data_IF_334153638486
#
_entry.id   IF_334153638486
#
_cell.length_a   1.000
_cell.length_b   1.000
_cell.length_c   1.000
_cell.angle_alpha   90.00
_cell.angle_beta   90.00
_cell.angle_gamma   90.00
#
_symmetry.space_group_name_H-M   'P 1'
#
loop_
_entity.id
_entity.type
_entity.pdbx_description
1 polymer ?
#
# COMPACT_ATOMS: atom_id res chain seq x y z
N UNK A 1 48.29 -22.49 -12.96
CA UNK A 1 46.50 -22.36 -12.15
C UNK A 1 45.62 -21.89 -13.92
N UNK A 2 44.37 -22.98 -13.92
CA UNK A 2 43.15 -22.31 -14.92
C UNK A 2 42.99 -21.15 -14.85
N UNK A 3 42.28 -20.70 -15.51
CA UNK A 3 41.22 -19.48 -15.45
C UNK A 3 40.20 -19.95 -14.42
N UNK A 4 39.52 -20.89 -14.61
CA UNK A 4 38.37 -21.16 -13.37
C UNK A 4 38.72 -20.98 -12.18
N UNK A 5 39.78 -21.57 -11.92
CA UNK A 5 40.59 -21.59 -10.67
C UNK A 5 40.90 -20.56 -9.98
N UNK A 6 41.58 -19.60 -10.78
CA UNK A 6 41.58 -18.21 -10.60
C UNK A 6 40.20 -16.99 -10.46
N UNK A 7 39.41 -17.18 -11.28
CA UNK A 7 38.12 -16.70 -10.80
C UNK A 7 37.43 -17.44 -9.94
N UNK A 8 37.46 -18.62 -9.67
CA UNK A 8 37.04 -18.80 -8.17
C UNK A 8 37.59 -18.45 -6.87
N UNK A 9 38.89 -18.37 -7.00
CA UNK A 9 39.46 -17.40 -5.51
C UNK A 9 39.35 -15.98 -5.63
N UNK A 10 38.90 -15.80 -6.68
CA UNK A 10 38.58 -14.41 -6.63
C UNK A 10 37.28 -14.02 -5.88
N UNK A 11 36.31 -14.55 -6.70
CA UNK A 11 34.88 -14.42 -5.87
C UNK A 11 34.57 -15.33 -4.72
N UNK A 12 35.96 -15.96 -4.08
CA UNK A 12 35.79 -16.61 -2.78
C UNK A 12 36.81 -15.52 -2.01
N UNK A 13 37.06 -14.07 -2.43
CA UNK A 13 37.92 -13.69 -1.68
C UNK A 13 37.67 -12.51 -0.68
N UNK A 14 37.55 -12.18 0.72
CA UNK A 14 37.42 -11.75 1.93
C UNK A 14 37.67 -10.35 1.67
N UNK A 15 38.30 -9.84 0.67
CA UNK A 15 39.31 -8.86 0.34
C UNK A 15 38.48 -8.00 -0.53
N UNK A 16 37.66 -8.46 -1.48
CA UNK A 16 36.89 -8.14 -2.88
C UNK A 16 35.58 -8.01 -2.21
N UNK A 17 35.02 -9.12 -0.98
CA UNK A 17 33.84 -8.82 -0.11
C UNK A 17 33.87 -7.29 0.71
N UNK A 18 35.08 -6.74 1.41
CA UNK A 18 35.11 -5.71 2.07
C UNK A 18 34.80 -4.83 1.29
N UNK A 19 36.03 -4.98 -0.20
CA UNK A 19 36.11 -3.61 -1.15
C UNK A 19 34.28 -3.12 -1.55
N UNK A 20 33.49 -4.61 -2.19
CA UNK A 20 32.27 -4.45 -2.25
C UNK A 20 31.15 -4.00 -1.37
N UNK A 21 31.36 -4.54 -0.34
CA UNK A 21 30.73 -3.90 0.75
C UNK A 21 30.77 -2.26 1.59
N UNK A 22 32.00 -2.14 1.26
CA UNK A 22 32.33 -0.45 1.43
C UNK A 22 32.31 0.21 0.23
N UNK A 23 32.00 0.25 -1.04
CA UNK A 23 32.10 0.97 -2.35
C UNK A 23 30.18 0.42 -2.26
N UNK A 24 29.29 -0.21 -1.88
CA UNK A 24 28.04 0.04 -1.42
C UNK A 24 27.73 0.64 -0.52
N UNK A 25 28.19 0.86 0.77
CA UNK A 25 27.77 1.63 1.91
C UNK A 25 28.08 3.27 1.10
N UNK A 26 29.46 3.53 0.73
CA UNK A 26 29.64 4.40 0.26
C UNK A 26 28.68 5.41 -0.87
N UNK A 27 28.23 4.54 -2.11
CA UNK A 27 27.47 4.90 -2.94
C UNK A 27 25.69 5.32 -2.30
N UNK A 28 25.57 4.73 -1.46
CA UNK A 28 24.31 4.64 -0.50
C UNK A 28 24.26 5.88 0.32
N UNK A 29 25.43 6.04 1.03
CA UNK A 29 25.57 7.36 1.94
C UNK A 29 25.40 8.84 0.40
N UNK A 30 25.96 8.81 -0.59
CA UNK A 30 25.90 9.45 -1.08
C UNK A 30 24.61 9.96 -1.92
N UNK A 31 24.19 8.69 -2.54
CA UNK A 31 22.46 8.63 -2.66
C UNK A 31 21.39 9.19 -2.12
N UNK A 32 21.73 8.90 -0.54
CA UNK A 32 20.65 9.31 0.11
C UNK A 32 20.82 11.10 0.22
N UNK A 33 21.92 10.98 0.06
CA UNK A 33 22.40 13.25 -0.16
C UNK A 33 21.30 13.45 -1.55
N UNK A 34 21.43 12.74 -2.51
CA UNK A 34 21.21 13.26 -3.86
C UNK A 34 19.28 12.89 -4.01
N UNK A 35 19.18 11.94 -2.83
CA UNK A 35 17.50 11.65 -2.78
C UNK A 35 16.89 13.05 -1.94
N UNK A 36 17.64 13.32 -1.01
CA UNK A 36 16.95 14.68 -1.00
C UNK A 36 17.02 15.89 -1.16
N UNK A 37 18.10 15.83 -2.38
CA UNK A 37 18.33 17.24 -3.01
C UNK A 37 17.27 17.26 -4.55
N UNK A 38 16.18 16.02 -4.91
CA UNK A 38 16.23 15.86 -6.02
C UNK A 38 14.50 15.05 -5.56
N UNK A 39 13.43 15.78 -4.79
CA UNK A 39 12.65 14.67 -4.16
C UNK A 39 11.30 14.18 -5.31
N UNK A 40 11.41 15.60 -6.45
CA UNK A 40 10.35 15.01 -7.99
C UNK A 40 10.85 13.93 -8.29
N UNK A 41 12.42 12.91 -8.04
CA UNK A 41 12.47 12.17 -9.28
C UNK A 41 12.39 10.97 -8.28
N UNK A 42 12.65 11.04 -6.83
CA UNK A 42 13.25 10.07 -5.85
C UNK A 42 11.68 9.64 -5.26
N UNK A 43 11.03 10.90 -5.01
CA UNK A 43 9.79 10.28 -3.66
C UNK A 43 9.02 9.84 -4.30
N UNK A 44 8.91 9.05 -5.82
CA UNK A 44 8.23 7.56 -5.50
C UNK A 44 8.86 6.51 -5.39
N UNK A 45 10.07 6.29 -5.31
CA UNK A 45 10.58 4.85 -4.76
C UNK A 45 10.10 4.42 -3.75
N UNK A 46 9.45 4.79 -2.47
CA UNK A 46 8.62 4.23 -1.47
C UNK A 46 7.93 3.64 -1.74
N UNK A 47 6.84 4.26 -3.00
CA UNK A 47 5.47 4.37 -3.75
C UNK A 47 5.54 3.26 -4.44
N UNK A 48 6.27 2.95 -5.10
CA UNK A 48 6.53 1.19 -6.43
C UNK A 48 7.44 0.45 -5.97
N UNK A 49 7.40 -0.33 -6.65
CA UNK A 49 8.67 -1.59 -6.04
C UNK A 49 10.18 -1.33 -7.29
N UNK A 50 11.32 -1.50 -6.86
CA UNK A 50 12.23 -1.11 -7.49
C UNK A 50 12.28 -1.25 -9.01
N UNK A 51 12.04 -2.20 -9.70
CA UNK A 51 11.75 -2.40 -10.93
C UNK A 51 11.54 -1.54 -11.43
N UNK A 52 10.22 -1.29 -11.35
CA UNK A 52 9.52 -0.24 -12.20
C UNK A 52 9.69 1.24 -11.26
N UNK A 53 10.21 1.52 -10.71
CA UNK A 53 11.00 2.77 -10.81
C UNK A 53 12.12 2.63 -11.53
N UNK A 54 13.18 1.74 -11.95
CA UNK A 54 14.39 1.34 -12.87
C UNK A 54 13.51 1.72 -13.93
N UNK A 55 12.35 1.04 -14.56
CA UNK A 55 12.22 1.19 -15.94
C UNK A 55 10.95 2.61 -16.54
N UNK A 56 10.83 3.10 -15.22
CA UNK A 56 10.28 4.64 -15.37
C UNK A 56 10.94 5.91 -15.66
N UNK A 57 11.88 5.41 -14.03
CA UNK A 57 12.57 6.70 -14.23
C UNK A 57 13.95 6.75 -13.80
N UNK A 58 14.77 5.46 -13.79
CA UNK A 58 15.92 5.54 -13.73
C UNK A 58 16.43 5.27 -14.72
N UNK A 59 15.72 5.00 -15.87
CA UNK A 59 16.23 5.45 -17.36
C UNK A 59 16.19 6.52 -17.73
N UNK A 60 14.86 7.59 -17.56
CA UNK A 60 14.76 9.00 -17.86
C UNK A 60 15.93 9.87 -17.71
N UNK A 61 16.51 9.29 -16.50
CA UNK A 61 17.19 10.22 -15.48
C UNK A 61 18.69 9.83 -15.52
N UNK A 62 19.71 9.01 -16.34
CA UNK A 62 20.59 8.47 -16.15
C UNK A 62 21.93 8.94 -14.84
N UNK A 63 21.88 10.36 -15.49
CA UNK A 63 22.72 11.94 -14.56
C UNK A 63 22.49 11.65 -13.21
N UNK A 64 21.20 11.12 -12.68
CA UNK A 64 20.88 11.48 -11.29
C UNK A 64 20.44 9.84 -10.61
N UNK A 65 20.22 8.82 -11.32
CA UNK A 65 20.30 7.79 -10.88
C UNK A 65 21.32 6.26 -11.27
N UNK A 66 22.65 6.92 -11.64
CA UNK A 66 23.82 6.00 -11.84
C UNK A 66 24.17 5.27 -10.49
N UNK A 67 23.89 6.34 -9.71
CA UNK A 67 24.76 5.60 -8.44
C UNK A 67 23.94 4.20 -7.97
N UNK A 68 22.52 4.35 -8.40
CA UNK A 68 21.46 3.75 -7.35
C UNK A 68 21.74 1.66 -8.28
N UNK A 69 22.37 2.06 -9.75
CA UNK A 69 22.62 0.74 -10.23
C UNK A 69 24.04 0.11 -10.55
N UNK A 70 24.60 1.06 -9.79
CA UNK A 70 26.54 1.01 -9.17
C UNK A 70 25.85 0.03 -7.60
N UNK A 71 25.07 0.43 -7.02
CA UNK A 71 24.89 -0.11 -5.69
C UNK A 71 23.95 -1.20 -5.52
N UNK A 72 23.14 -1.28 -6.60
CA UNK A 72 22.76 -2.67 -7.08
C UNK A 72 23.85 -3.61 -7.51
N UNK A 73 24.83 -3.32 -8.57
CA UNK A 73 26.10 -4.20 -9.28
C UNK A 73 26.66 -4.44 -7.84
N UNK A 74 26.95 -3.54 -6.89
CA UNK A 74 28.10 -3.96 -6.14
C UNK A 74 26.97 -5.20 -5.08
N UNK A 75 25.97 -4.85 -4.70
CA UNK A 75 24.84 -5.90 -4.06
C UNK A 75 25.13 -6.92 -4.34
N UNK A 76 24.82 -7.48 -5.64
CA UNK A 76 24.86 -8.46 -6.23
C UNK A 76 26.04 -9.12 -6.26
N UNK A 77 27.11 -8.48 -6.47
CA UNK A 77 28.33 -9.23 -6.61
C UNK A 77 28.64 -9.75 -5.23
N UNK A 78 28.53 -8.47 -4.34
CA UNK A 78 28.69 -9.32 -3.20
C UNK A 78 27.57 -10.74 -2.74
N UNK A 79 26.82 -10.62 -3.04
CA UNK A 79 25.72 -11.75 -2.99
C UNK A 79 26.69 -13.53 -3.55
N UNK A 80 27.07 -13.19 -4.72
CA UNK A 80 27.37 -13.87 -5.55
C UNK A 80 28.98 -14.50 -5.11
N UNK A 81 29.28 -13.58 -4.34
CA UNK A 81 30.82 -13.37 -3.07
C UNK A 81 30.43 -14.51 -2.15
N UNK A 82 29.47 -14.22 -1.77
CA UNK A 82 29.03 -14.84 -0.48
C UNK A 82 28.63 -16.23 -0.76
N UNK A 83 27.83 -16.43 -1.72
CA UNK A 83 27.47 -17.91 -2.49
C UNK A 83 28.47 -18.84 -2.43
N UNK A 84 29.28 -18.42 -3.50
CA UNK A 84 30.96 -18.99 -3.58
C UNK A 84 31.91 -19.03 -2.33
N UNK A 85 31.57 -18.17 -1.44
CA UNK A 85 32.05 -19.09 -0.22
C UNK A 85 31.26 -20.00 0.49
N UNK A 86 29.67 -19.78 0.72
CA UNK A 86 28.87 -20.87 0.95
C UNK A 86 29.41 -22.09 0.18
N UNK A 87 29.23 -21.83 -1.38
CA UNK A 87 29.75 -23.27 -1.80
C UNK A 87 31.08 -23.93 -1.37
N UNK A 88 31.92 -23.34 -1.53
CA UNK A 88 33.17 -23.75 -1.44
C UNK A 88 33.56 -23.99 -0.17
N UNK A 89 32.54 -23.52 1.01
CA UNK A 89 32.44 -24.38 2.32
C UNK A 89 31.68 -25.72 2.35
N UNK A 90 31.15 -25.46 1.52
CA UNK A 90 29.65 -27.08 1.77
C UNK A 90 30.21 -28.25 1.49
N UNK A 91 31.61 -27.86 0.29
CA UNK A 91 31.76 -28.99 0.09
C UNK A 91 33.05 -29.73 0.86
N UNK A 92 33.27 -29.03 2.05
CA UNK A 92 34.20 -29.10 3.13
C UNK A 92 33.46 -29.27 4.70
N UNK A 93 32.03 -29.55 5.02
CA UNK A 93 31.51 -29.09 5.96
C UNK A 93 32.17 -29.91 6.97
N UNK A 94 32.20 -31.21 6.64
CA UNK A 94 33.05 -32.13 7.55
C UNK A 94 34.67 -31.64 8.41
N UNK A 95 35.12 -31.41 7.85
CA UNK A 95 36.26 -30.36 8.67
C UNK A 95 36.20 -29.16 8.84
N UNK A 96 34.76 -28.39 8.88
CA UNK A 96 34.97 -27.15 9.19
C UNK A 96 33.31 -27.08 10.26
N UNK A 97 32.70 -28.19 10.25
CA UNK A 97 31.32 -27.97 11.37
C UNK A 97 31.44 -27.06 12.54
N UNK A 98 32.66 -26.74 13.18
CA UNK A 98 32.83 -25.93 14.32
C UNK A 98 32.49 -23.95 13.78
N UNK A 99 32.60 -23.72 12.75
CA UNK A 99 31.87 -22.42 11.94
C UNK A 99 30.21 -22.84 11.69
N UNK A 100 29.42 -23.55 12.13
CA UNK A 100 28.22 -23.02 11.80
C UNK A 100 27.29 -22.19 11.77
N UNK A 101 27.91 -21.23 12.91
CA UNK A 101 26.96 -19.98 12.75
C UNK A 101 27.42 -19.27 11.64
N UNK A 102 28.54 -19.23 11.03
CA UNK A 102 29.22 -17.87 9.67
C UNK A 102 28.55 -18.87 8.54
N UNK A 103 28.35 -20.20 8.36
CA UNK A 103 27.62 -20.97 7.49
C UNK A 103 25.58 -20.40 7.21
N UNK A 104 24.81 -20.20 8.50
CA UNK A 104 23.94 -19.85 8.36
C UNK A 104 23.61 -18.13 8.23
N UNK A 105 24.51 -17.27 8.32
CA UNK A 105 24.58 -15.97 8.16
C UNK A 105 24.75 -16.24 6.73
N UNK A 106 25.82 -16.80 6.18
CA UNK A 106 25.98 -16.64 4.63
C UNK A 106 24.45 -16.83 3.70
N UNK A 107 24.33 -18.21 4.63
CA UNK A 107 22.99 -18.66 3.53
C UNK A 107 21.76 -17.56 3.94
N UNK A 108 21.49 -17.03 4.91
CA UNK A 108 20.82 -16.40 5.53
C UNK A 108 20.84 -15.13 4.67
N UNK A 109 21.76 -14.43 4.36
CA UNK A 109 22.24 -13.15 3.39
C UNK A 109 21.41 -13.16 2.14
N UNK A 110 21.79 -14.85 1.66
CA UNK A 110 21.82 -14.96 0.38
C UNK A 110 20.28 -15.26 -0.16
N UNK A 111 19.74 -15.90 0.97
CA UNK A 111 17.91 -16.16 0.56
C UNK A 111 17.66 -14.95 0.80
N UNK A 112 17.78 -13.21 1.54
CA UNK A 112 17.40 -12.07 2.05
C UNK A 112 17.63 -11.44 0.61
N UNK A 113 18.90 -11.66 0.03
CA UNK A 113 19.05 -10.68 -1.22
C UNK A 113 17.98 -11.47 -2.11
N UNK A 114 18.16 -12.33 -2.44
CA UNK A 114 17.23 -13.57 -3.51
C UNK A 114 15.77 -13.30 -3.04
N UNK A 115 15.51 -13.36 -1.76
CA UNK A 115 14.11 -12.79 -1.68
C UNK A 115 13.93 -10.86 -2.27
N UNK A 116 14.42 -10.35 -1.96
CA UNK A 116 14.52 -8.57 -2.40
C UNK A 116 15.01 -8.69 -4.07
N UNK A 117 15.73 -9.26 -4.52
CA UNK A 117 15.41 -9.70 -6.27
C UNK A 117 14.05 -9.90 -6.98
N UNK A 118 13.90 -10.98 -5.98
CA UNK A 118 12.45 -11.48 -6.39
C UNK A 118 11.16 -11.03 -6.79
N UNK A 119 11.00 -10.13 -4.97
CA UNK A 119 10.46 -9.02 -4.82
C UNK A 119 10.08 -7.93 -5.72
N UNK A 120 11.42 -7.35 -6.34
CA UNK A 120 11.64 -6.05 -6.78
C UNK A 120 11.18 -6.78 -8.20
N UNK A 121 11.54 -7.75 -8.78
CA UNK A 121 11.01 -8.13 -10.32
C UNK A 121 9.36 -8.67 -10.34
N UNK A 122 8.99 -9.41 -9.16
CA UNK A 122 8.09 -10.30 -9.65
C UNK A 122 6.99 -9.58 -8.45
N UNK A 123 6.88 -8.60 -7.33
CA UNK A 123 6.16 -7.64 -6.45
C UNK A 123 5.55 -6.87 -7.31
N UNK A 124 4.02 -6.62 -6.46
CA UNK A 124 3.64 -5.50 -7.18
C UNK A 124 2.93 -4.67 -5.89
N UNK A 125 2.78 -3.67 -6.18
CA UNK A 125 2.16 -2.33 -5.31
C UNK A 125 1.12 -1.75 -6.04
N UNK A 126 0.03 -1.18 -5.16
CA UNK A 126 -0.98 -0.02 -5.48
C UNK A 126 -1.35 0.83 -4.44
N UNK A 127 -1.43 1.98 -4.64
CA UNK A 127 -1.68 3.23 -3.48
C UNK A 127 -2.58 3.73 -4.02
N UNK A 128 -3.47 4.40 -3.00
CA UNK A 128 -4.71 5.38 -2.93
C UNK A 128 -6.09 4.30 -3.35
N UNK A 129 -6.30 3.38 -2.68
CA UNK A 129 -6.98 2.27 -3.24
C UNK A 129 -7.83 2.80 -1.93
N UNK A 130 -8.83 3.62 -2.47
CA UNK A 130 -10.62 3.80 -1.39
C UNK A 130 -11.34 2.97 -1.86
N UNK A 131 -12.13 2.70 -0.27
CA UNK A 131 -12.81 1.57 -0.49
C UNK A 131 -13.97 2.11 1.09
N UNK A 132 -15.26 1.74 0.27
CA UNK A 132 -16.70 2.76 1.42
C UNK A 132 -16.83 1.29 1.95
N UNK A 133 -17.45 1.21 3.38
CA UNK A 133 -18.11 0.47 4.06
C UNK A 133 -19.26 -0.22 3.02
N UNK A 134 -19.17 -1.71 3.01
CA UNK A 134 -19.92 -2.46 2.38
C UNK A 134 -19.75 -2.86 0.47
N UNK A 135 -18.54 -1.94 0.37
CA UNK A 135 -17.82 -1.77 -1.04
C UNK A 135 -16.95 -3.12 -0.89
N UNK A 136 -16.66 -3.77 -2.39
CA UNK A 136 -15.36 -4.73 -2.27
C UNK A 136 -14.54 -4.01 -3.88
N UNK A 137 -13.01 -4.22 -3.33
CA UNK A 137 -12.03 -3.83 -4.43
C UNK A 137 -11.90 -5.09 -4.82
N UNK A 138 -12.03 -5.05 -6.27
CA UNK A 138 -11.37 -6.69 -6.79
C UNK A 138 -9.94 -6.14 -7.11
N UNK A 139 -8.92 -7.27 -6.84
CA UNK A 139 -7.61 -6.94 -6.41
C UNK A 139 -7.06 -7.94 -7.86
N UNK A 140 -8.03 -7.95 -9.39
CA UNK A 140 -7.60 -8.50 -10.64
C UNK A 140 -6.07 -7.92 -11.04
N UNK A 141 -5.52 -6.92 -10.90
CA UNK A 141 -4.36 -6.62 -11.02
C UNK A 141 -2.91 -7.20 -9.97
N UNK A 142 -3.03 -7.42 -8.91
CA UNK A 142 -2.32 -7.92 -8.27
C UNK A 142 -2.45 -9.09 -7.60
N UNK A 143 -3.59 -9.86 -7.56
CA UNK A 143 -3.86 -11.47 -7.42
C UNK A 143 -5.55 -11.61 -8.09
N UNK A 144 -5.57 -12.16 -8.70
CA UNK A 144 -6.31 -12.54 -9.58
C UNK A 144 -7.14 -13.30 -9.01
N UNK A 145 -9.18 -13.03 -9.42
CA UNK A 145 -10.03 -13.76 -8.18
C UNK A 145 -9.77 -13.51 -6.61
N UNK A 146 -9.41 -12.39 -6.19
CA UNK A 146 -9.26 -12.11 -5.05
C UNK A 146 -9.92 -10.77 -5.23
N UNK A 147 -10.82 -10.43 -3.90
CA UNK A 147 -11.17 -9.04 -3.98
C UNK A 147 -10.80 -8.70 -1.86
N UNK A 148 -11.20 -7.36 -1.57
CA UNK A 148 -10.84 -7.00 -0.61
C UNK A 148 -12.46 -6.24 -0.17
N UNK A 149 -13.13 -6.79 1.16
CA UNK A 149 -13.97 -6.21 1.20
C UNK A 149 -14.35 -5.17 2.50
N UNK A 150 -14.57 -3.90 2.84
CA UNK A 150 -14.08 -3.50 3.48
C UNK A 150 -15.56 -3.67 4.51
N UNK A 151 -16.14 -3.87 5.84
CA UNK A 151 -17.03 -4.42 6.42
C UNK A 151 -17.47 -3.08 7.43
N UNK A 152 -16.38 -2.65 8.22
CA UNK A 152 -16.69 -1.57 8.87
C UNK A 152 -14.89 -0.83 9.23
N UNK A 153 -15.24 0.59 9.04
CA UNK A 153 -14.30 1.60 9.28
C UNK A 153 -14.53 2.39 10.29
N UNK A 154 -13.54 2.55 11.35
CA UNK A 154 -13.56 3.86 12.19
C UNK A 154 -12.35 4.44 12.02
N UNK A 155 -12.23 6.04 12.03
CA UNK A 155 -10.95 6.37 12.32
C UNK A 155 -10.83 6.90 13.59
N UNK A 156 -10.35 6.66 14.62
CA UNK A 156 -9.48 6.76 16.08
C UNK A 156 -9.76 7.92 16.22
N UNK A 157 -9.36 8.92 17.21
CA UNK A 157 -9.45 10.51 17.77
C UNK A 157 -8.87 10.40 19.24
N UNK A 158 -7.77 10.56 19.55
CA UNK A 158 -7.57 11.20 21.07
C UNK A 158 -7.54 12.51 21.21
N UNK A 159 -8.07 13.44 21.82
CA UNK A 159 -8.14 14.75 22.18
C UNK A 159 -8.18 15.72 21.02
N UNK A 160 -8.71 14.81 19.86
CA UNK A 160 -9.44 16.01 18.60
C UNK A 160 -7.91 15.25 17.74
N UNK A 161 -7.14 14.98 17.93
CA UNK A 161 -6.03 14.67 16.80
C UNK A 161 -6.53 13.16 16.82
N UNK A 162 -6.12 12.42 15.46
CA UNK A 162 -6.44 11.74 14.55
C UNK A 162 -4.89 11.03 15.18
N UNK A 163 -5.34 9.51 15.45
CA UNK A 163 -4.72 8.30 16.68
C UNK A 163 -4.18 7.13 15.64
N UNK A 164 -5.54 6.89 15.25
CA UNK A 164 -5.21 5.52 14.51
C UNK A 164 -6.77 5.27 13.65
N UNK A 165 -6.73 4.49 12.89
CA UNK A 165 -7.96 3.88 12.03
C UNK A 165 -8.02 2.51 12.09
N UNK A 166 -9.32 1.68 12.20
CA UNK A 166 -9.43 0.36 12.27
C UNK A 166 -10.57 0.24 11.10
N UNK A 167 -9.66 -0.63 10.32
CA UNK A 167 -10.58 -1.07 8.80
C UNK A 167 -10.83 -2.75 9.36
N UNK A 168 -12.10 -2.92 9.43
CA UNK A 168 -12.45 -4.49 9.54
C UNK A 168 -12.29 -5.03 8.25
N UNK A 169 -11.56 -5.50 7.20
CA UNK A 169 -11.26 -5.97 5.99
C UNK A 169 -12.00 -7.52 6.22
N UNK A 170 -12.56 -8.10 5.14
CA UNK A 170 -12.60 -9.38 4.50
C UNK A 170 -11.98 -9.91 3.16
N UNK A 171 -10.92 -10.10 3.38
CA UNK A 171 -10.73 -10.95 1.95
C UNK A 171 -11.23 -12.41 1.37
N UNK A 172 -11.75 -11.95 0.37
CA UNK A 172 -12.23 -12.95 -0.42
C UNK A 172 -11.95 -13.62 -2.21
N UNK A 173 -12.25 -14.70 -2.02
CA UNK A 173 -11.49 -15.41 -3.01
C UNK A 173 -12.52 -16.21 -4.17
N UNK A 174 -12.81 -15.68 -5.27
CA UNK A 174 -13.60 -16.03 -5.92
C UNK A 174 -15.18 -15.92 -5.03
N UNK A 175 -15.53 -15.16 -4.68
CA UNK A 175 -16.87 -14.13 -3.78
C UNK A 175 -16.78 -15.02 -2.70
N UNK A 176 -15.83 -16.08 -2.13
CA UNK A 176 -16.08 -16.74 -0.79
C UNK A 176 -14.76 -15.96 -0.05
N UNK A 177 -15.52 -15.79 1.24
CA UNK A 177 -14.87 -15.16 2.19
C UNK A 177 -13.37 -16.04 3.08
N UNK A 178 -12.22 -16.10 2.89
CA UNK A 178 -10.86 -16.54 3.36
C UNK A 178 -10.55 -16.18 4.83
N UNK A 179 -10.74 -15.04 4.46
CA UNK A 179 -10.05 -14.40 6.06
C UNK A 179 -11.03 -12.89 6.09
N UNK A 180 -11.41 -12.48 7.49
CA UNK A 180 -11.43 -11.19 7.94
C UNK A 180 -10.58 -11.12 8.69
N UNK A 181 -10.28 -9.93 9.25
CA UNK A 181 -9.07 -8.82 10.09
C UNK A 181 -9.58 -7.63 10.23
N UNK A 182 -9.04 -7.15 11.54
CA UNK A 182 -9.17 -5.90 11.96
C UNK A 182 -7.82 -5.22 12.05
N UNK A 183 -7.60 -4.45 10.61
CA UNK A 183 -6.30 -3.77 10.30
C UNK A 183 -6.80 -2.21 10.84
N UNK A 184 -4.65 -2.18 11.17
CA UNK A 184 -4.76 -0.46 11.79
C UNK A 184 -3.59 0.06 11.45
N UNK A 185 -2.71 0.64 11.57
CA UNK A 185 -1.77 1.77 10.95
C UNK A 185 -0.40 1.13 11.35
N UNK A 186 -0.48 0.21 12.40
CA UNK A 186 0.91 -1.13 12.52
C UNK A 186 0.83 -2.39 12.54
N UNK A 187 -0.99 -2.95 12.38
CA UNK A 187 -1.38 -3.73 12.04
C UNK A 187 -2.06 -4.41 10.89
N UNK A 188 -1.31 -4.77 10.07
CA UNK A 188 -1.44 -5.23 8.75
C UNK A 188 -2.28 -6.48 8.41
N UNK A 189 -3.24 -6.59 7.89
CA UNK A 189 -3.76 -7.64 6.97
C UNK A 189 -2.27 -8.49 6.23
N UNK A 190 -2.34 -9.64 6.74
CA UNK A 190 -1.27 -10.22 5.77
C UNK A 190 -1.34 -11.58 5.52
N UNK A 191 -1.55 -11.89 4.37
CA UNK A 191 -2.38 -13.19 3.93
C UNK A 191 -1.21 -13.85 2.32
N UNK A 192 -0.25 -15.15 2.60
CA UNK A 192 0.84 -14.95 2.10
C UNK A 192 1.48 -13.80 1.83
N UNK A 193 2.07 -13.43 -0.03
CA UNK A 193 2.28 -12.63 -0.36
C UNK A 193 2.18 -11.36 -0.37
N UNK A 194 0.38 -11.34 -0.13
CA UNK A 194 -0.14 -10.36 0.16
C UNK A 194 -0.42 -9.95 1.63
N UNK A 195 -0.35 -8.35 1.54
CA UNK A 195 -0.23 -7.45 2.32
C UNK A 195 -0.81 -6.29 2.65
N UNK A 196 -1.94 -5.76 3.22
CA UNK A 196 -2.97 -5.08 2.72
C UNK A 196 -2.47 -3.45 4.21
N UNK A 197 -2.15 -2.62 4.21
CA UNK A 197 -2.03 -1.80 5.34
C UNK A 197 -3.18 -0.22 4.90
N UNK A 198 -3.12 0.20 6.07
CA UNK A 198 -4.22 1.14 6.05
C UNK A 198 -2.96 2.75 5.72
N UNK A 199 -3.65 3.49 4.69
CA UNK A 199 -2.46 4.72 4.08
C UNK A 199 -3.07 5.79 4.77
N UNK A 200 -4.28 6.42 5.26
CA UNK A 200 -5.02 7.04 5.53
C UNK A 200 -6.73 7.16 5.35
N UNK A 201 -7.49 8.51 5.73
CA UNK A 201 -8.84 8.53 5.35
C UNK A 201 -8.96 9.24 4.67
N UNK A 202 -10.23 9.47 3.74
CA UNK A 202 -10.96 10.69 3.40
C UNK A 202 -12.61 10.76 3.29
N UNK A 203 -12.53 12.17 3.30
CA UNK A 203 -14.27 12.02 3.91
C UNK A 203 -14.85 12.47 2.73
N UNK A 204 -15.98 11.76 2.24
CA UNK A 204 -16.52 11.87 1.07
C UNK A 204 -18.41 12.45 1.57
N UNK A 205 -18.51 13.52 0.71
CA UNK A 205 -20.64 13.82 0.59
C UNK A 205 -21.21 12.73 0.32
N UNK A 206 -22.01 12.21 1.12
CA UNK A 206 -23.30 11.31 0.55
C UNK A 206 -24.27 11.96 0.46
N UNK A 207 -24.82 13.05 0.92
CA UNK A 207 -25.89 14.17 0.93
C UNK A 207 -25.76 15.14 1.86
N UNK A 208 -27.02 15.48 1.83
CA UNK A 208 -26.79 17.00 2.88
C UNK A 208 -27.80 16.87 3.58
N UNK A 209 -27.15 17.36 4.85
CA UNK A 209 -28.30 17.84 6.07
C UNK A 209 -29.12 19.17 5.31
N UNK A 210 -30.66 19.07 5.06
CA UNK A 210 -31.39 20.35 4.81
C UNK A 210 -32.62 20.97 5.85
N UNK A 211 -32.28 21.79 5.69
CA UNK A 211 -33.65 22.65 6.69
C UNK A 211 -35.24 22.78 6.07
N UNK A 212 -36.18 22.40 6.90
CA UNK A 212 -37.46 21.80 5.98
C UNK A 212 -38.71 22.88 7.33
N UNK A 213 -39.65 23.47 6.87
CA UNK A 213 -40.50 23.61 7.94
C UNK A 213 -41.37 22.43 8.94
N UNK A 214 -40.90 20.85 8.69
CA UNK A 214 -41.17 20.02 9.92
C UNK A 214 -39.81 19.81 10.53
N UNK A 215 -38.96 20.72 10.24
CA UNK A 215 -37.29 21.07 10.94
C UNK A 215 -36.49 20.18 10.08
N UNK A 216 -35.52 19.90 10.75
CA UNK A 216 -33.91 19.68 9.93
C UNK A 216 -33.85 17.92 9.47
N UNK A 217 -33.91 17.76 7.88
CA UNK A 217 -33.72 16.36 7.36
C UNK A 217 -32.80 15.86 6.53
N UNK A 218 -32.36 15.11 6.43
CA UNK A 218 -31.19 14.28 5.72
C UNK A 218 -31.60 13.75 4.67
N UNK A 219 -30.73 14.16 3.64
CA UNK A 219 -31.02 13.81 2.05
C UNK A 219 -29.87 13.15 1.48
N UNK A 220 -30.17 11.65 1.36
CA UNK A 220 -29.34 10.52 0.90
C UNK A 220 -29.94 10.06 -0.12
N UNK A 221 -29.13 9.67 -1.18
CA UNK A 221 -29.63 8.52 -2.36
C UNK A 221 -30.35 7.29 -1.60
N UNK A 222 -31.75 7.14 -1.79
CA UNK A 222 -32.80 6.45 -1.87
C UNK A 222 -33.71 7.11 -0.49
N UNK A 223 -33.56 8.43 -0.01
CA UNK A 223 -34.50 9.01 0.86
C UNK A 223 -35.71 9.22 0.12
N UNK A 224 -36.42 9.07 0.71
CA UNK A 224 -38.32 9.46 0.66
C UNK A 224 -39.23 9.95 1.30
N UNK A 225 -39.29 11.11 1.39
CA UNK A 225 -39.98 12.12 1.92
C UNK A 225 -41.51 12.25 1.70
N UNK A 226 -42.17 12.49 2.65
CA UNK A 226 -43.76 11.97 2.04
C UNK A 226 -44.70 13.44 2.66
N UNK A 227 -45.37 14.09 1.79
CA UNK A 227 -45.82 15.12 2.02
C UNK A 227 -47.05 15.23 2.10
N UNK A 228 -47.51 16.29 3.11
CA UNK A 228 -48.61 15.99 3.56
C UNK A 228 -50.06 16.24 3.08
N UNK A 229 -50.12 16.44 1.81
CA UNK A 229 -51.06 15.89 0.36
C UNK A 229 -50.85 14.71 -0.14
N UNK A 230 -49.86 13.68 0.56
CA UNK A 230 -50.25 12.51 -0.43
C UNK A 230 -48.84 12.56 -1.45
N UNK A 231 -48.04 13.37 -1.80
CA UNK A 231 -46.99 13.17 -2.91
C UNK A 231 -45.84 13.19 -2.16
N UNK A 232 -44.95 12.23 -2.97
CA UNK A 232 -44.01 11.41 -2.44
C UNK A 232 -42.16 12.12 -3.31
N UNK A 233 -41.53 12.80 -2.35
CA UNK A 233 -40.52 13.06 -3.06
C UNK A 233 -39.47 12.26 -2.69
N UNK A 234 -38.60 11.66 -4.02
CA UNK A 234 -37.42 10.51 -3.62
C UNK A 234 -36.07 11.42 -3.84
N UNK A 235 -34.91 10.87 -3.65
CA UNK A 235 -33.70 11.13 -3.35
C UNK A 235 -32.78 10.13 -4.62
N UNK A 236 -32.68 10.02 -6.10
CA UNK A 236 -32.69 9.21 -6.44
C UNK A 236 -31.16 8.75 -6.98
N UNK A 237 -30.33 10.18 -6.68
CA UNK A 237 -28.69 10.49 -7.03
C UNK A 237 -28.43 11.44 -6.43
N UNK A 238 -27.17 11.55 -5.48
CA UNK A 238 -26.39 12.53 -5.47
C UNK A 238 -24.94 12.25 -5.82
N UNK A 239 -24.86 14.16 -6.36
CA UNK A 239 -23.57 14.33 -6.71
C UNK A 239 -22.93 15.25 -6.18
N UNK A 240 -21.50 15.44 -5.19
CA UNK A 240 -20.71 16.53 -4.56
C UNK A 240 -20.45 17.53 -5.88
N UNK A 241 -20.03 17.35 -6.96
CA UNK A 241 -19.93 18.20 -7.69
C UNK A 241 -20.22 18.28 -9.17
N UNK A 242 -21.12 19.09 -9.92
CA UNK A 242 -21.72 18.52 -11.35
C UNK A 242 -21.05 19.90 -11.99
N UNK A 243 -21.17 19.53 -13.43
CA UNK A 243 -21.10 20.90 -14.71
C UNK A 243 -22.41 20.37 -15.17
N UNK A 244 -23.24 21.41 -15.57
CA UNK A 244 -24.07 21.64 -16.83
C UNK A 244 -23.49 21.42 -18.27
N UNK A 245 -23.93 20.50 -19.30
CA UNK A 245 -23.06 20.48 -20.31
C UNK A 245 -23.69 21.62 -21.81
N UNK A 246 -23.28 22.08 -22.38
CA UNK A 246 -24.04 22.86 -23.43
C UNK A 246 -25.05 22.28 -23.97
N UNK A 247 -25.42 20.79 -23.92
CA UNK A 247 -26.68 20.70 -24.04
C UNK A 247 -27.73 20.15 -22.68
N UNK A 248 -27.48 21.44 -21.66
CA UNK A 248 -28.56 20.93 -20.16
C UNK A 248 -28.07 19.81 -19.43
N UNK A 249 -27.61 19.56 -20.07
CA UNK A 249 -27.54 17.92 -19.29
C UNK A 249 -26.10 17.93 -17.84
N UNK A 250 -26.46 17.37 -17.05
CA UNK A 250 -25.91 16.95 -15.85
C UNK A 250 -24.87 15.94 -15.77
N UNK A 251 -23.23 16.41 -15.67
CA UNK A 251 -22.27 15.68 -15.44
C UNK A 251 -21.48 15.57 -14.41
N UNK A 252 -21.40 14.36 -13.70
CA UNK A 252 -20.28 14.89 -12.20
C UNK A 252 -19.01 14.98 -12.60
N UNK A 253 -18.26 15.86 -12.09
CA UNK A 253 -17.30 16.21 -11.87
C UNK A 253 -16.06 15.47 -10.93
N UNK A 254 -16.23 15.25 -10.05
CA UNK A 254 -15.73 15.01 -9.11
C UNK A 254 -16.23 14.71 -7.35
N UNK A 255 -15.41 14.31 -6.71
CA UNK A 255 -16.27 14.10 -4.96
C UNK A 255 -16.42 15.02 -4.15
N UNK A 256 -15.34 16.35 -4.44
CA UNK A 256 -15.38 17.27 -3.47
C UNK A 256 -16.81 18.16 -3.46
N UNK A 257 -16.95 18.81 -2.39
CA UNK A 257 -18.24 19.58 -2.39
C UNK A 257 -18.04 21.21 -2.86
N UNK A 258 -18.35 21.20 -4.22
CA UNK A 258 -18.10 22.32 -5.26
C UNK A 258 -19.67 22.73 -5.73
N UNK A 259 -20.13 22.26 -6.56
CA UNK A 259 -21.47 22.15 -7.11
C UNK A 259 -22.23 21.10 -7.00
N UNK A 260 -22.55 20.88 -5.48
CA UNK A 260 -23.67 19.55 -5.17
C UNK A 260 -24.85 19.65 -6.30
N UNK A 261 -25.63 18.20 -6.52
CA UNK A 261 -26.81 18.09 -6.82
C UNK A 261 -27.67 17.28 -6.40
N UNK A 262 -28.77 16.92 -6.13
CA UNK A 262 -29.77 15.89 -6.43
C UNK A 262 -30.93 15.65 -7.51
N UNK A 263 -30.81 14.36 -8.23
CA UNK A 263 -31.86 13.82 -8.68
C UNK A 263 -32.71 13.25 -8.13
N UNK A 264 -33.66 14.10 -8.29
CA UNK A 264 -34.97 13.98 -7.63
C UNK A 264 -36.19 13.50 -8.45
N UNK A 265 -37.18 12.98 -7.28
CA UNK A 265 -38.15 12.44 -8.37
C UNK A 265 -39.65 12.91 -7.69
N UNK A 266 -40.42 13.73 -8.12
CA UNK A 266 -42.12 13.75 -7.04
C UNK A 266 -42.86 13.10 -7.66
N UNK A 267 -43.61 12.26 -6.93
CA UNK A 267 -44.46 11.75 -7.13
C UNK A 267 -45.84 12.12 -7.13
N UNK A 268 -47.14 12.78 -7.87
CA UNK A 268 -48.09 12.81 -7.24
C UNK A 268 -49.50 11.84 -7.85
N UNK A 269 -50.27 11.92 -6.73
CA UNK A 269 -51.16 11.11 -6.88
C UNK A 269 -52.10 10.92 -7.79
N UNK A 270 -52.33 12.15 -8.60
CA UNK A 270 -53.15 11.97 -9.77
C UNK A 270 -52.70 12.99 -11.29
N UNK A 271 -51.17 13.27 -10.91
CA UNK A 271 -49.90 13.79 -12.30
C UNK A 271 -49.69 12.49 -12.29
N UNK A 272 -48.29 13.26 -13.55
CA UNK A 272 -47.62 11.86 -13.41
C UNK A 272 -46.19 12.74 -12.90
N UNK A 273 -45.29 11.29 -12.83
CA UNK A 273 -43.72 12.16 -11.56
C UNK A 273 -43.29 13.14 -12.62
N UNK A 274 -42.86 13.80 -11.69
CA UNK A 274 -41.65 15.00 -11.89
C UNK A 274 -40.58 14.51 -11.75
N UNK A 275 -39.15 14.66 -12.75
CA UNK A 275 -38.03 14.32 -12.57
C UNK A 275 -37.03 15.21 -12.61
N UNK A 276 -36.10 15.88 -11.99
CA UNK A 276 -35.25 16.64 -12.68
C UNK A 276 -34.21 16.73 -11.30
N UNK A 277 -33.14 17.82 -11.63
CA UNK A 277 -32.19 17.96 -10.88
C UNK A 277 -32.26 19.44 -9.95
N UNK A 278 -32.07 19.27 -8.59
CA UNK A 278 -32.22 20.26 -7.93
C UNK A 278 -30.55 20.71 -7.82
N UNK A 279 -29.86 21.61 -8.47
CA UNK A 279 -28.55 22.60 -7.83
C UNK A 279 -28.50 23.20 -6.42
N UNK A 280 -27.82 22.83 -5.38
CA UNK A 280 -28.20 23.29 -4.45
C UNK A 280 -28.00 24.60 -4.23
N UNK A 281 -26.91 25.46 -5.19
CA UNK A 281 -26.79 26.62 -5.24
C UNK A 281 -27.15 27.22 -6.28
N UNK A 282 -28.50 26.48 -7.12
CA UNK A 282 -28.90 27.12 -7.69
C UNK A 282 -30.57 27.70 -7.23
N UNK A 283 -30.62 27.09 -6.43
CA UNK A 283 -32.36 27.01 -5.55
C UNK A 283 -32.93 26.22 -5.92
N UNK A 284 -34.24 25.88 -5.31
CA UNK A 284 -35.28 25.09 -5.91
C UNK A 284 -35.71 24.78 -7.38
N UNK A 285 -35.86 24.07 -7.98
CA UNK A 285 -36.39 24.17 -9.38
C UNK A 285 -38.10 24.09 -9.20
N UNK A 286 -38.38 25.09 -9.82
CA UNK A 286 -39.69 25.36 -9.86
C UNK A 286 -40.99 24.30 -10.04
N UNK A 287 -41.03 23.38 -10.17
CA UNK A 287 -41.78 22.32 -10.21
C UNK A 287 -42.35 21.83 -8.38
N UNK A 288 -40.82 21.76 -7.68
CA UNK A 288 -40.75 21.48 -6.10
C UNK A 288 -41.40 22.88 -5.61
N UNK A 289 -40.87 24.21 -5.77
CA UNK A 289 -41.13 25.35 -4.90
C UNK A 289 -43.30 25.10 -5.25
N UNK A 290 -43.28 24.73 -6.71
CA UNK A 290 -44.92 25.41 -6.60
C UNK A 290 -45.65 24.00 -5.99
N UNK A 291 -45.04 23.17 -6.13
CA UNK A 291 -45.24 21.70 -4.84
C UNK A 291 -45.30 22.73 -3.44
N UNK A 292 -44.60 23.47 -3.14
CA UNK A 292 -44.88 23.98 -1.51
C UNK A 292 -43.36 23.51 -1.04
N UNK A 293 -42.53 22.46 -1.62
CA UNK A 293 -41.87 22.00 -1.39
C UNK A 293 -40.36 23.41 -0.66
N UNK A 294 -40.09 23.56 0.51
CA UNK A 294 -38.91 24.08 1.06
C UNK A 294 -37.84 23.45 1.19
N UNK A 295 -36.83 23.15 0.90
CA UNK A 295 -35.55 22.68 1.60
C UNK A 295 -34.41 23.84 1.27
N UNK A 296 -34.08 23.82 2.49
CA UNK A 296 -32.29 24.74 2.33
C UNK A 296 -31.19 24.09 2.56
N UNK A 297 -29.97 23.97 1.92
CA UNK A 297 -29.12 23.06 2.20
C UNK A 297 -28.49 23.61 3.54
N UNK A 298 -27.74 22.98 4.59
CA UNK A 298 -27.10 23.36 5.47
C UNK A 298 -25.30 23.02 5.82
N UNK A 299 -25.45 21.73 5.73
CA UNK A 299 -24.17 21.20 6.06
C UNK A 299 -24.45 19.83 4.78
N UNK A 300 -23.08 19.42 4.25
CA UNK A 300 -22.76 18.36 4.03
C UNK A 300 -23.15 16.95 5.00
N UNK A 301 -23.56 16.34 4.65
CA UNK A 301 -23.26 14.56 4.99
C UNK A 301 -21.93 13.86 5.04
N UNK A 302 -20.95 13.74 5.69
CA UNK A 302 -19.85 13.39 5.17
C UNK A 302 -20.03 11.94 5.40
N UNK A 303 -19.23 11.32 4.86
CA UNK A 303 -18.96 9.55 5.31
C UNK A 303 -17.42 9.54 4.73
N UNK A 304 -16.95 8.69 5.72
CA UNK A 304 -15.18 8.68 6.23
C UNK A 304 -15.45 7.23 5.21
N UNK A 305 -14.24 7.27 4.24
CA UNK A 305 -13.52 5.98 3.45
C UNK A 305 -12.22 5.51 3.93
N UNK A 306 -11.80 4.51 3.71
CA UNK A 306 -10.25 3.93 4.03
C UNK A 306 -9.60 3.94 2.94
N UNK A 307 -8.29 4.46 2.87
CA UNK A 307 -7.78 4.00 1.97
C UNK A 307 -6.50 3.69 2.05
N UNK A 308 -6.03 2.72 1.54
CA UNK A 308 -5.50 1.51 1.46
C UNK A 308 -4.15 1.31 0.36
N UNK A 309 -2.81 1.08 1.08
CA UNK A 309 -1.81 0.50 -0.25
C UNK A 309 -2.40 -1.31 0.59
N UNK A 310 -1.77 -1.77 -1.00
CA UNK A 310 -1.97 -3.06 -1.14
C UNK A 310 -1.07 -3.41 -1.78
N UNK A 311 0.25 -4.36 -1.19
CA UNK A 311 1.54 -5.28 -1.44
C UNK A 311 1.33 -6.37 -1.73
N UNK A 312 1.77 -6.84 -2.69
CA UNK A 312 2.22 -8.71 -3.13
C UNK A 312 3.81 -8.15 -2.89
N UNK A 313 4.30 -8.71 -2.23
CA UNK A 313 5.86 -9.30 -2.03
C UNK A 313 5.54 -10.88 -2.17
N UNK A 314 6.23 -11.48 -3.08
CA UNK A 314 6.37 -12.83 -3.28
C UNK A 314 8.10 -13.44 -2.52
N UNK A 315 8.74 -12.48 -2.23
CA UNK A 315 9.99 -12.93 -1.74
C UNK A 315 9.62 -12.98 -0.17
N UNK A 316 8.45 -12.11 0.66
CA UNK A 316 8.30 -12.18 1.85
C UNK A 316 8.92 -13.24 2.91
N UNK A 317 8.22 -14.52 2.25
CA UNK A 317 8.46 -15.91 3.05
C UNK A 317 10.05 -16.33 3.17
N UNK A 318 10.32 -16.16 1.72
CA UNK A 318 12.15 -16.12 1.83
C UNK A 318 12.96 -15.27 2.99
N UNK A 319 12.42 -14.06 2.67
CA UNK A 319 13.38 -13.01 3.05
C UNK A 319 12.97 -13.73 5.03
N UNK A 320 11.74 -14.29 5.57
CA UNK A 320 11.50 -14.63 6.45
C UNK A 320 12.50 -15.57 6.89
N UNK A 321 12.36 -16.62 6.36
CA UNK A 321 13.55 -17.92 6.48
C UNK A 321 14.62 -17.48 6.46
N UNK A 322 15.03 -16.25 5.35
CA UNK A 322 16.65 -15.95 5.60
C UNK A 322 17.10 -15.06 6.66
N UNK A 323 15.87 -14.36 7.54
CA UNK A 323 16.51 -13.47 8.62
C UNK A 323 16.21 -14.56 9.66
N UNK A 324 15.84 -15.41 9.95
CA UNK A 324 15.72 -16.48 11.02
C UNK A 324 17.23 -17.12 10.90
N UNK A 325 17.48 -17.91 10.11
CA UNK A 325 18.91 -18.57 9.52
C UNK A 325 19.83 -16.97 10.08
N UNK A 326 20.09 -16.07 9.26
CA UNK A 326 20.84 -15.37 9.84
C UNK A 326 20.99 -14.68 11.38
N UNK A 327 19.86 -14.91 12.20
CA UNK A 327 19.69 -14.57 13.57
C UNK A 327 20.46 -15.91 14.06
N UNK A 328 19.52 -16.92 13.33
CA UNK A 328 20.36 -18.28 14.62
C UNK A 328 22.10 -18.49 14.19
N UNK A 329 22.34 -17.99 12.78
CA UNK A 329 23.75 -17.64 12.69
C UNK A 329 24.76 -17.03 13.46
N UNK A 330 24.03 -15.61 13.72
CA UNK A 330 24.86 -14.77 14.86
C UNK A 330 24.94 -15.18 16.07
N UNK A 331 23.59 -15.97 16.87
CA UNK A 331 23.60 -16.53 18.01
C UNK A 331 24.86 -17.57 18.36
N UNK A 332 24.69 -18.38 17.47
CA UNK A 332 25.82 -19.88 17.45
C UNK A 332 27.11 -19.01 17.08
N UNK A 333 26.95 -18.31 16.43
CA UNK A 333 28.42 -17.90 16.66
C UNK A 333 28.84 -17.17 18.00
N UNK A 334 28.05 -16.35 18.20
CA UNK A 334 28.35 -15.73 19.51
C UNK A 334 28.60 -17.19 20.91
N UNK A 335 27.90 -17.73 20.87
CA UNK A 335 27.62 -18.80 21.85
C UNK A 335 29.33 -19.83 21.54
N UNK A 336 29.11 -19.90 20.31
CA UNK A 336 30.63 -20.94 19.81
C UNK A 336 31.84 -19.80 20.47
N UNK A 337 31.95 -18.90 20.29
CA UNK A 337 32.85 -17.82 20.79
C UNK A 337 33.06 -18.14 22.27
N UNK A 338 32.35 -17.55 22.76
CA UNK A 338 31.86 -17.35 24.35
C UNK A 338 32.18 -19.21 24.90
N UNK A 339 31.69 -20.07 24.50
CA UNK A 339 32.12 -21.02 25.01
C UNK A 339 33.84 -21.68 24.64
N UNK A 340 34.05 -21.71 23.71
CA UNK A 340 35.52 -21.44 23.22
C UNK A 340 36.20 -20.71 24.29
N UNK A 341 36.12 -19.08 24.28
CA UNK A 341 36.89 -18.97 25.62
C UNK A 341 36.65 -19.40 26.84
N UNK A 342 35.90 -19.95 27.49
CA UNK A 342 35.18 -20.61 28.74
C UNK A 342 36.16 -21.71 29.51
N UNK A 343 36.36 -22.07 27.95
CA UNK A 343 37.57 -23.10 27.90
C UNK A 343 38.62 -23.15 27.58
N UNK A 344 39.48 -21.99 27.59
CA UNK A 344 40.60 -21.48 27.62
C UNK A 344 41.02 -21.61 26.43
N UNK A 345 40.82 -22.32 25.00
CA UNK A 345 41.12 -22.63 23.93
C UNK A 345 41.21 -20.84 23.41
N UNK A 346 42.50 -20.98 23.12
CA UNK A 346 42.97 -19.01 22.42
C UNK A 346 42.73 -19.34 21.10
N UNK A 347 43.06 -18.72 20.40
CA UNK A 347 43.28 -18.92 18.73
C UNK A 347 44.09 -19.05 18.99
N UNK A 348 44.99 -20.02 17.93
CA UNK A 348 46.33 -20.14 17.85
C UNK A 348 46.85 -19.40 16.90
N UNK A 349 48.11 -18.12 17.12
CA UNK A 349 48.23 -17.32 16.65
C UNK A 349 49.42 -17.54 15.67
N UNK A 350 49.15 -18.47 14.78
CA UNK A 350 50.32 -18.64 13.75
C UNK A 350 49.87 -17.43 12.62
#
# INVERSE_FOLDING_TARGET
MTMPTRLWNLLCNLKLAIWLASVATVLTMAGSIVMIKFPKTFGSIDQMILADWFARFGQARPGLSWWLWLVAGAVLLLGLNTLCCFFDWLLRIRARWRKSGEYLIHLGFILCLGAFVWGSLAGSRSEGNAIRVGESLPLAGLLPGHALRLDTFEPVFVGGQFSDMRSTLTLLRDGRELRTEVIRLNHPLTEGDLIVLPATFAQEAEGFRCDSPQGSIELRPGSVLRLPDGRVLRVLRFFADVRRGGDGRIYPVGNEVNNPAFELELLHPQDGPWRGWYLLREGLPAPLTAAGIQLQPREPLLRAISVLTINRDPGAELAKIGGILMGLGVALALLSFYAKRRRGDRPELD
#
